data_IF_307147113660
#
_entry.id   IF_307147113660
#
_cell.length_a   1.000
_cell.length_b   1.000
_cell.length_c   1.000
_cell.angle_alpha   90.00
_cell.angle_beta   90.00
_cell.angle_gamma   90.00
#
_symmetry.space_group_name_H-M   'P 1'
#
loop_
_entity.id
_entity.type
_entity.pdbx_description
1 polymer ?
#
# COMPACT_ATOMS: atom_id res chain seq x y z
N UNK A 1 -16.93 -9.40 -4.40
CA UNK A 1 -16.09 -8.97 -5.04
C UNK A 1 -14.54 -9.56 -5.01
N UNK A 2 -14.46 -10.23 -5.92
CA UNK A 2 -13.35 -11.68 -5.65
C UNK A 2 -11.91 -10.91 -5.63
N UNK A 3 -11.69 -11.24 -4.45
CA UNK A 3 -9.86 -10.81 -3.83
C UNK A 3 -9.18 -12.09 -3.85
N UNK A 4 -8.43 -11.68 -5.03
CA UNK A 4 -7.21 -13.36 -4.38
C UNK A 4 -6.64 -13.31 -3.39
N UNK A 5 -5.79 -14.15 -3.14
CA UNK A 5 -5.39 -14.20 -1.84
C UNK A 5 -3.65 -13.56 -1.88
N UNK A 6 -3.01 -13.18 -2.94
CA UNK A 6 -2.22 -12.40 -3.03
C UNK A 6 -2.43 -11.00 -2.75
N UNK A 7 -4.00 -10.44 -3.48
CA UNK A 7 -4.65 -8.62 -3.34
C UNK A 7 -4.89 -9.10 -1.62
N UNK A 8 -5.19 -9.76 -1.12
CA UNK A 8 -5.58 -9.98 0.21
C UNK A 8 -4.36 -9.73 1.26
N UNK A 9 -3.45 -10.49 0.85
CA UNK A 9 -1.85 -10.39 1.33
C UNK A 9 -1.24 -8.77 1.29
N UNK A 10 -1.94 -8.76 0.11
CA UNK A 10 -1.09 -7.00 0.10
C UNK A 10 -1.77 -5.76 1.02
N UNK A 11 -2.85 -6.34 0.98
CA UNK A 11 -4.20 -5.26 1.81
C UNK A 11 -3.59 -5.60 3.13
N UNK A 12 -3.20 -6.70 3.45
CA UNK A 12 -2.44 -6.85 5.39
C UNK A 12 -1.05 -6.01 5.13
N UNK A 13 -0.70 -6.01 4.24
CA UNK A 13 0.88 -5.92 4.31
C UNK A 13 0.85 -3.92 4.43
N UNK A 14 -0.24 -3.45 3.27
CA UNK A 14 -0.16 -2.21 3.36
C UNK A 14 -0.80 -1.53 4.54
N UNK A 15 -2.20 -2.24 5.37
CA UNK A 15 -2.46 -1.81 6.76
C UNK A 15 -0.75 -1.75 7.95
N UNK A 16 -0.19 -2.77 8.04
CA UNK A 16 0.82 -2.87 8.83
C UNK A 16 1.74 -2.11 8.49
N UNK A 17 2.18 -1.79 7.34
CA UNK A 17 2.81 -0.59 6.97
C UNK A 17 2.71 1.08 7.15
N UNK A 18 0.93 1.38 7.84
CA UNK A 18 0.86 2.94 7.56
C UNK A 18 2.13 3.44 8.07
N UNK A 19 1.74 4.50 7.52
CA UNK A 19 2.78 5.72 7.98
C UNK A 19 2.43 6.11 9.49
N UNK A 20 3.47 6.25 10.09
CA UNK A 20 3.32 6.37 11.60
C UNK A 20 4.13 7.84 11.84
N UNK A 21 4.59 8.18 10.88
CA UNK A 21 5.18 9.82 11.27
C UNK A 21 6.67 8.97 11.69
N UNK A 22 7.22 8.84 11.41
CA UNK A 22 8.68 8.30 12.06
C UNK A 22 9.66 8.43 10.67
N UNK A 23 10.91 8.95 11.04
CA UNK A 23 12.07 8.86 10.07
C UNK A 23 12.32 7.71 8.98
N UNK A 24 11.49 7.29 7.43
CA UNK A 24 12.03 6.75 7.33
C UNK A 24 13.33 6.43 6.12
N UNK A 25 14.43 5.84 7.02
CA UNK A 25 15.82 6.28 6.42
C UNK A 25 15.70 5.22 5.28
N UNK A 26 15.86 6.17 4.16
CA UNK A 26 15.95 5.46 2.83
C UNK A 26 15.13 4.40 1.67
N UNK A 27 14.33 3.24 2.53
CA UNK A 27 12.95 2.78 1.29
C UNK A 27 12.14 3.92 1.38
N UNK A 28 11.14 3.93 0.62
CA UNK A 28 9.29 4.50 -0.04
C UNK A 28 8.76 3.61 0.85
N UNK A 29 7.70 3.87 1.44
CA UNK A 29 6.30 2.68 1.97
C UNK A 29 6.35 1.97 0.65
N UNK A 30 6.20 2.72 -0.51
CA UNK A 30 5.39 1.74 -1.29
C UNK A 30 6.73 0.37 -1.79
N UNK A 31 8.42 1.04 -1.63
CA UNK A 31 9.33 -0.15 -1.67
C UNK A 31 9.28 -1.31 -0.50
N UNK A 32 8.62 -0.83 0.26
CA UNK A 32 8.61 -2.02 1.83
C UNK A 32 7.86 -2.68 1.25
N UNK A 33 6.43 -2.30 0.96
CA UNK A 33 5.00 -2.65 0.66
C UNK A 33 5.73 -3.87 -0.67
N UNK A 34 5.93 -3.53 -1.73
CA UNK A 34 6.35 -3.98 -2.70
C UNK A 34 7.83 -4.37 -3.12
N UNK A 35 8.06 -5.39 -2.93
CA UNK A 35 9.37 -6.06 -2.98
C UNK A 35 9.75 -6.18 -4.44
N UNK A 36 8.97 -6.60 -5.33
CA UNK A 36 9.27 -6.85 -6.46
C UNK A 36 8.30 -6.11 -7.67
N UNK A 37 8.37 -6.70 -9.08
CA UNK A 37 7.36 -5.92 -9.76
C UNK A 37 6.10 -6.67 -10.13
N UNK A 38 5.82 -7.52 -9.39
CA UNK A 38 4.74 -8.58 -9.43
C UNK A 38 3.77 -7.43 -8.14
N UNK A 39 4.57 -7.31 -6.98
CA UNK A 39 3.70 -6.70 -5.98
C UNK A 39 3.34 -5.01 -6.34
N UNK A 40 4.26 -4.87 -7.51
CA UNK A 40 3.13 -3.27 -8.25
C UNK A 40 2.46 -3.44 -8.91
N UNK A 41 2.95 -4.90 -9.66
CA UNK A 41 1.07 -5.14 -10.38
C UNK A 41 -0.39 -5.37 -9.42
N UNK A 42 0.13 -6.07 -8.60
CA UNK A 42 -1.21 -6.04 -7.91
C UNK A 42 -1.24 -4.65 -7.12
N UNK A 43 -0.21 -3.91 -6.27
CA UNK A 43 -1.00 -2.72 -6.16
C UNK A 43 -1.37 -1.96 -6.96
N UNK A 44 -1.19 -2.06 -8.24
CA UNK A 44 -1.68 -1.15 -9.30
C UNK A 44 -3.53 -1.70 -9.37
N UNK A 45 -3.50 -3.00 -9.58
CA UNK A 45 -4.69 -3.83 -10.17
C UNK A 45 -5.68 -3.27 -8.32
N UNK A 46 -5.28 -3.14 -7.10
CA UNK A 46 -5.98 -2.96 -5.98
C UNK A 46 -6.26 -1.09 -6.13
N UNK A 47 -5.35 -0.67 -6.63
CA UNK A 47 -5.79 0.57 -6.90
C UNK A 47 -6.81 1.17 -8.21
N UNK A 48 -7.26 0.52 -9.00
CA UNK A 48 -8.21 0.62 -10.01
C UNK A 48 -8.88 -0.49 -9.55
N UNK A 49 -9.24 -1.29 -8.79
CA UNK A 49 -10.63 -1.76 -7.91
C UNK A 49 -10.90 -0.90 -6.94
N UNK A 50 -10.11 0.59 -6.29
CA UNK A 50 -10.27 1.51 -5.30
C UNK A 50 -10.47 1.25 -3.91
N UNK A 51 -9.76 0.33 -3.80
CA UNK A 51 -9.20 -0.96 -2.53
C UNK A 51 -8.27 0.01 -1.70
N UNK A 52 -7.05 0.44 -2.99
CA UNK A 52 -6.17 0.99 -2.32
C UNK A 52 -6.01 2.28 -3.19
N UNK A 53 -5.29 3.50 -2.36
CA UNK A 53 -5.35 5.15 -3.26
C UNK A 53 -3.37 4.74 -3.16
N UNK A 54 -3.07 5.50 -3.99
CA UNK A 54 -1.82 6.17 -3.93
C UNK A 54 -1.44 7.61 -3.76
N UNK A 55 0.01 8.06 -3.53
CA UNK A 55 -0.16 9.34 -3.60
C UNK A 55 0.93 9.98 -2.35
N UNK A 56 1.35 11.05 -2.86
CA UNK A 56 2.54 11.83 -2.01
C UNK A 56 2.29 11.23 -0.21
N UNK A 57 3.15 10.21 0.14
CA UNK A 57 3.29 9.59 1.85
C UNK A 57 3.96 10.73 2.64
N UNK A 58 4.77 11.29 2.19
CA UNK A 58 5.42 12.75 2.47
C UNK A 58 6.84 13.54 1.98
N UNK A 59 7.59 13.80 3.05
CA UNK A 59 8.88 14.09 2.41
C UNK A 59 9.87 13.86 3.57
N UNK A 60 10.93 13.45 3.52
CA UNK A 60 11.88 12.73 4.33
C UNK A 60 13.41 13.36 3.86
N UNK A 61 14.22 13.71 4.61
CA UNK A 61 15.43 14.59 4.06
C UNK A 61 15.25 16.00 2.80
N UNK A 62 13.71 16.13 2.42
CA UNK A 62 13.91 17.20 1.06
C UNK A 62 13.27 16.09 0.00
N UNK A 63 13.51 15.18 -0.01
CA UNK A 63 12.64 14.45 -0.69
C UNK A 63 11.75 13.46 -0.67
N UNK A 64 10.45 14.15 -1.72
CA UNK A 64 9.20 13.58 -1.70
C UNK A 64 9.18 11.73 -2.01
N UNK A 65 8.22 11.25 -1.33
CA UNK A 65 7.92 9.93 -1.63
C UNK A 65 6.68 9.66 -1.61
N UNK A 66 6.59 8.43 -2.55
CA UNK A 66 5.22 8.07 -2.67
C UNK A 66 4.52 7.07 -1.32
N UNK A 67 3.61 7.02 -1.25
CA UNK A 67 2.48 6.25 -0.09
C UNK A 67 1.64 5.35 -0.99
N UNK A 68 1.55 4.51 -0.18
CA UNK A 68 -0.09 3.55 -0.41
C UNK A 68 -0.88 3.75 0.71
N UNK A 69 -2.36 3.52 0.50
CA UNK A 69 -3.15 3.28 1.79
C UNK A 69 -4.25 2.72 1.55
N UNK A 70 -5.05 1.62 2.45
CA UNK A 70 -6.34 1.23 2.35
C UNK A 70 -7.45 1.95 2.33
N UNK A 71 -8.24 2.51 1.07
CA UNK A 71 -9.61 2.88 1.02
C UNK A 71 -10.15 2.34 2.28
N UNK A 72 -11.31 2.83 2.48
CA UNK A 72 -12.68 2.54 3.30
C UNK A 72 -13.34 0.83 3.39
N UNK A 73 -13.43 0.61 1.58
CA UNK A 73 -13.62 -0.37 0.56
C UNK A 73 -12.43 -1.48 0.80
N UNK A 74 -11.25 -0.77 0.73
CA UNK A 74 -9.89 -1.86 0.76
C UNK A 74 -9.72 -2.73 2.53
N UNK A 75 -9.86 -1.72 3.30
CA UNK A 75 -10.59 -1.95 4.41
C UNK A 75 -11.58 -2.96 4.96
N UNK A 76 -12.65 -2.79 4.42
CA UNK A 76 -13.80 -3.66 4.44
C UNK A 76 -13.44 -4.96 3.57
N UNK A 77 -12.76 -5.15 3.11
CA UNK A 77 -12.43 -6.12 2.08
C UNK A 77 -11.07 -6.86 3.00
N UNK A 78 -10.14 -6.60 3.22
CA UNK A 78 -9.04 -6.99 4.00
C UNK A 78 -9.90 -7.47 5.07
N UNK A 79 -10.77 -7.16 6.02
CA UNK A 79 -11.69 -7.65 7.13
C UNK A 79 -12.70 -8.66 6.84
N UNK A 80 -13.14 -8.78 5.66
CA UNK A 80 -14.02 -10.00 4.81
C UNK A 80 -13.01 -11.46 5.33
N UNK A 81 -13.81 -12.58 5.67
CA UNK A 81 -13.32 -13.39 5.59
C UNK A 81 -12.92 -14.15 4.15
#
# INVERSE_FOLDING_TARGET
MEITPEEKEMLTRIEKNQFTGGAYKRATMIDKVCRNKADRAVLDALCQKGLVETGLGGTVAGDVYDGCWLTAKGKAAEREP
#
